data_IF_199649508248
#
_entry.id   IF_199649508248
#
_cell.length_a   1.000
_cell.length_b   1.000
_cell.length_c   1.000
_cell.angle_alpha   90.00
_cell.angle_beta   90.00
_cell.angle_gamma   90.00
#
_symmetry.space_group_name_H-M   'P 1'
#
loop_
_entity.id
_entity.type
_entity.pdbx_description
1 polymer ?
#
# COMPACT_ATOMS: atom_id res chain seq x y z
N UNK A 1 -16.15 13.59 -3.70
CA UNK A 1 -17.03 12.17 -3.12
C UNK A 1 -15.61 11.78 -2.66
N UNK A 2 -16.63 11.45 -0.95
CA UNK A 2 -16.01 11.11 -0.22
C UNK A 2 -14.54 9.80 -0.21
N UNK A 3 -15.18 9.01 -1.29
CA UNK A 3 -13.76 8.33 -1.25
C UNK A 3 -12.10 9.13 -1.31
N UNK A 4 -12.14 10.21 -1.60
CA UNK A 4 -10.75 11.30 -1.98
C UNK A 4 -10.72 12.21 -0.72
N UNK A 5 -11.17 12.19 0.14
CA UNK A 5 -11.48 12.94 1.29
C UNK A 5 -10.26 12.46 2.09
N UNK A 6 -9.21 12.73 3.12
CA UNK A 6 -8.34 12.19 3.94
C UNK A 6 -9.04 12.46 5.51
N UNK A 7 -8.27 11.70 6.32
CA UNK A 7 -8.71 11.67 7.67
C UNK A 7 -7.97 10.79 8.70
N UNK A 8 -7.59 11.68 10.11
CA UNK A 8 -6.78 11.05 11.14
C UNK A 8 -7.67 9.92 11.39
N UNK A 9 -6.90 8.76 11.83
CA UNK A 9 -7.27 7.60 12.64
C UNK A 9 -5.74 7.32 13.29
N UNK A 10 -6.41 7.73 14.68
CA UNK A 10 -5.55 7.92 15.95
C UNK A 10 -4.70 9.11 15.46
N UNK A 11 -3.46 9.18 15.41
CA UNK A 11 -2.86 10.09 15.32
C UNK A 11 -1.78 10.38 13.48
N UNK A 12 -2.32 9.07 13.17
CA UNK A 12 -1.38 8.98 11.50
C UNK A 12 -2.65 9.59 10.24
N UNK A 13 -2.45 10.82 9.88
CA UNK A 13 -3.62 11.33 8.30
C UNK A 13 -2.75 10.26 7.36
N UNK A 14 -4.36 9.70 6.84
CA UNK A 14 -4.77 8.74 5.59
C UNK A 14 -5.18 9.99 4.86
N UNK A 15 -4.37 9.99 3.59
CA UNK A 15 -4.71 10.81 2.75
C UNK A 15 -6.26 10.74 2.02
N UNK A 16 -6.67 9.71 1.75
CA UNK A 16 -7.78 9.16 1.15
C UNK A 16 -8.52 7.97 1.78
N UNK A 17 -9.48 7.31 1.35
CA UNK A 17 -10.33 5.96 1.39
C UNK A 17 -9.95 4.74 0.89
N UNK A 18 -8.93 5.25 0.14
CA UNK A 18 -8.50 4.00 -1.29
C UNK A 18 -7.32 3.29 -0.47
N UNK A 19 -7.78 2.02 0.39
CA UNK A 19 -6.59 0.98 0.17
C UNK A 19 -6.60 0.13 -0.69
N UNK A 20 -5.41 -0.67 -0.26
CA UNK A 20 -5.03 -1.51 -1.41
C UNK A 20 -4.97 -2.66 0.08
N UNK A 21 -6.01 -3.84 -0.50
CA UNK A 21 -5.81 -4.91 0.57
C UNK A 21 -4.77 -6.08 0.55
N UNK A 22 -4.14 -6.62 1.81
CA UNK A 22 -3.74 -7.32 1.96
C UNK A 22 -3.58 -8.56 0.73
N UNK A 23 -2.56 -9.04 -0.06
CA UNK A 23 -2.95 -9.92 -1.08
C UNK A 23 -1.06 -10.39 -0.83
N UNK A 24 -1.19 -11.79 -1.09
CA UNK A 24 -0.02 -12.87 -1.83
C UNK A 24 0.42 -12.44 -2.42
N UNK A 25 1.13 -12.09 -2.78
CA UNK A 25 2.00 -11.62 -3.94
C UNK A 25 2.90 -12.65 -4.69
N UNK A 26 3.54 -13.56 -4.09
CA UNK A 26 4.68 -14.91 -3.85
C UNK A 26 5.72 -14.33 -4.37
N UNK A 27 6.28 -13.22 -4.50
CA UNK A 27 7.19 -12.21 -4.69
C UNK A 27 8.34 -12.19 -3.78
N UNK A 28 8.36 -12.83 -2.59
CA UNK A 28 9.35 -12.98 -1.34
C UNK A 28 10.35 -14.01 -2.23
N UNK A 29 11.98 -14.01 -1.97
CA UNK A 29 12.62 -15.09 -2.41
C UNK A 29 12.74 -16.20 -1.40
N UNK A 30 13.50 -17.09 -1.61
CA UNK A 30 12.84 -18.29 -0.67
C UNK A 30 13.80 -18.28 0.55
N UNK A 31 14.20 -17.73 1.37
CA UNK A 31 14.56 -17.53 2.69
C UNK A 31 13.18 -16.68 3.46
N UNK A 32 12.17 -16.32 2.52
CA UNK A 32 10.98 -15.61 3.22
C UNK A 32 11.13 -13.81 3.52
N UNK A 33 12.41 -13.56 3.16
CA UNK A 33 12.51 -12.38 2.77
C UNK A 33 11.77 -11.38 1.31
N UNK A 34 12.08 -9.90 1.96
CA UNK A 34 11.67 -8.73 0.87
C UNK A 34 12.87 -8.65 -0.16
N UNK A 35 12.07 -8.50 -1.51
CA UNK A 35 12.90 -8.02 -2.58
C UNK A 35 12.85 -6.65 -3.17
N UNK A 36 13.86 -6.12 -4.23
CA UNK A 36 13.48 -5.23 -5.07
C UNK A 36 11.60 -5.69 -6.01
N UNK A 37 11.51 -6.51 -6.58
CA UNK A 37 10.11 -6.85 -7.29
C UNK A 37 9.13 -6.67 -6.15
N UNK A 38 9.33 -7.56 -4.81
CA UNK A 38 8.01 -7.12 -3.85
C UNK A 38 8.42 -5.72 -3.38
N UNK A 39 9.17 -4.67 -3.40
CA UNK A 39 9.47 -3.27 -3.25
C UNK A 39 8.65 -2.63 -4.48
N UNK A 40 9.16 -2.57 -5.78
CA UNK A 40 8.33 -2.42 -7.29
C UNK A 40 6.99 -2.27 -7.28
N UNK A 41 6.43 -3.56 -6.19
CA UNK A 41 5.25 -3.52 -6.56
C UNK A 41 4.07 -3.05 -5.92
N UNK A 42 4.83 -3.13 -4.17
CA UNK A 42 3.94 -2.14 -3.40
C UNK A 42 4.12 -0.37 -4.03
N UNK A 43 5.44 -0.22 -4.43
CA UNK A 43 5.45 1.45 -4.76
C UNK A 43 4.50 1.77 -6.19
N UNK A 44 4.44 1.04 -7.23
CA UNK A 44 3.39 1.19 -7.88
C UNK A 44 1.68 1.63 -7.36
N UNK A 45 1.83 0.56 -6.26
CA UNK A 45 -0.10 1.20 -5.82
C UNK A 45 0.41 2.75 -4.94
N UNK A 46 1.43 2.82 -4.07
CA UNK A 46 1.80 3.93 -3.58
C UNK A 46 1.91 5.17 -4.44
N UNK A 47 2.52 5.02 -5.47
CA UNK A 47 2.31 5.76 -7.00
C UNK A 47 0.88 6.15 -7.45
N UNK A 48 0.07 4.96 -7.59
CA UNK A 48 -1.24 5.18 -7.48
C UNK A 48 -2.04 6.20 -6.97
N UNK A 49 -1.18 6.02 -6.01
CA UNK A 49 -2.61 7.35 -5.24
C UNK A 49 -3.04 6.29 -3.70
N UNK A 50 -2.68 5.27 -4.04
CA UNK A 50 -3.37 4.61 -2.39
C UNK A 50 -3.00 5.55 -1.15
N UNK A 51 -3.94 5.29 -0.25
CA UNK A 51 -3.67 6.49 1.10
C UNK A 51 -3.10 5.06 1.89
#
# INVERSE_FOLDING_TARGET
MKAFTGEFIAETWIKNRLVMAPMISNLSDPSGLTNDNHIAYLEERAKGGFG
#
